data_IF_789664880732
#
_entry.id   IF_789664880732
#
_cell.length_a   1.000
_cell.length_b   1.000
_cell.length_c   1.000
_cell.angle_alpha   90.00
_cell.angle_beta   90.00
_cell.angle_gamma   90.00
#
_symmetry.space_group_name_H-M   'P 1'
#
loop_
_entity.id
_entity.type
_entity.pdbx_description
1 polymer ?
#
# COMPACT_ATOMS: atom_id res chain seq x y z
N UNK A 1 -11.48 -16.16 15.10
CA UNK A 1 -11.77 -14.61 14.20
C UNK A 1 -12.82 -14.89 13.86
N UNK A 2 -13.93 -13.47 14.20
CA UNK A 2 -15.26 -13.71 13.25
C UNK A 2 -15.19 -13.49 11.75
N UNK A 3 -16.43 -13.74 11.53
CA UNK A 3 -16.52 -13.12 9.73
C UNK A 3 -16.29 -11.87 9.95
N UNK A 4 -16.95 -10.78 10.91
CA UNK A 4 -16.96 -9.48 10.69
C UNK A 4 -15.24 -8.69 10.88
N UNK A 5 -14.64 -9.95 11.86
CA UNK A 5 -13.15 -9.38 11.51
C UNK A 5 -12.27 -9.28 9.84
N UNK A 6 -12.47 -10.67 9.55
CA UNK A 6 -12.23 -10.92 7.90
C UNK A 6 -12.56 -9.85 7.10
N UNK A 7 -13.86 -8.97 7.19
CA UNK A 7 -14.09 -8.21 6.40
C UNK A 7 -13.84 -6.95 6.53
N UNK A 8 -13.67 -6.66 7.82
CA UNK A 8 -12.65 -5.36 8.30
C UNK A 8 -11.09 -5.13 7.75
N UNK A 9 -10.44 -6.50 7.78
CA UNK A 9 -9.61 -6.60 7.52
C UNK A 9 -9.03 -6.59 5.11
N UNK A 10 -10.25 -6.96 5.04
CA UNK A 10 -10.34 -7.29 3.51
C UNK A 10 -10.55 -5.58 3.06
N UNK A 11 -11.25 -4.96 3.68
CA UNK A 11 -11.59 -3.85 3.40
C UNK A 11 -10.03 -2.62 3.73
N UNK A 12 -9.67 -3.19 4.66
CA UNK A 12 -8.03 -2.58 5.36
C UNK A 12 -7.02 -2.92 4.24
N UNK A 13 -7.40 -3.51 3.69
CA UNK A 13 -6.41 -4.23 2.28
C UNK A 13 -6.18 -3.51 1.14
N UNK A 14 -7.73 -3.32 0.57
CA UNK A 14 -8.32 -2.18 -0.29
C UNK A 14 -7.83 -0.68 -0.27
N UNK A 15 -7.83 -0.33 1.33
CA UNK A 15 -7.63 1.08 1.63
C UNK A 15 -6.04 1.29 1.09
N UNK A 16 -5.39 0.29 1.90
CA UNK A 16 -3.55 -0.08 1.99
C UNK A 16 -3.63 0.11 -0.05
N UNK A 17 -3.94 -0.90 -0.52
CA UNK A 17 -3.98 -1.03 -2.12
C UNK A 17 -3.96 0.19 -2.89
N UNK A 18 -5.37 0.49 -2.69
CA UNK A 18 -5.31 2.22 -2.69
C UNK A 18 -4.54 3.47 -2.87
N UNK A 19 -4.11 3.50 -1.09
CA UNK A 19 -3.31 3.91 -0.95
C UNK A 19 -1.86 4.20 -1.64
N UNK A 20 -1.33 3.27 -1.85
CA UNK A 20 -0.26 2.29 -2.82
C UNK A 20 -0.49 2.94 -4.33
N UNK A 21 -1.14 2.42 -4.93
CA UNK A 21 -1.53 3.06 -5.90
C UNK A 21 -1.37 4.78 -6.04
N UNK A 22 -2.26 5.69 -5.65
CA UNK A 22 -1.97 6.97 -5.28
C UNK A 22 -0.91 7.49 -4.89
N UNK A 23 -0.37 7.01 -4.24
CA UNK A 23 1.27 7.29 -4.22
C UNK A 23 2.48 7.04 -5.44
N UNK A 24 1.95 5.98 -6.17
CA UNK A 24 2.91 5.84 -7.35
C UNK A 24 1.95 6.92 -8.22
N UNK A 25 1.43 7.24 -8.35
CA UNK A 25 0.68 7.62 -9.52
C UNK A 25 1.28 9.45 -9.28
N UNK A 26 1.52 9.55 -7.95
CA UNK A 26 2.14 10.88 -7.24
C UNK A 26 3.45 11.05 -7.71
N UNK A 27 4.08 9.91 -7.95
CA UNK A 27 5.65 9.34 -8.01
C UNK A 27 5.52 9.78 -9.29
N UNK A 28 4.91 9.19 -10.11
CA UNK A 28 4.67 9.07 -11.48
C UNK A 28 4.64 10.91 -11.97
N UNK A 29 3.82 11.12 -11.58
CA UNK A 29 3.75 13.00 -11.99
C UNK A 29 4.50 13.78 -11.08
N UNK A 30 5.32 13.37 -10.44
CA UNK A 30 6.91 14.48 -9.96
C UNK A 30 7.85 14.16 -10.55
N UNK A 31 8.36 12.86 -11.12
CA UNK A 31 9.03 12.13 -12.16
C UNK A 31 9.04 12.93 -13.92
N UNK A 32 7.56 13.07 -13.80
CA UNK A 32 7.32 13.68 -15.68
C UNK A 32 7.56 15.22 -15.73
N UNK A 33 7.14 15.80 -14.02
CA UNK A 33 6.78 16.97 -13.87
C UNK A 33 8.41 17.46 -14.49
N UNK A 34 9.64 16.51 -14.04
CA UNK A 34 11.35 17.10 -14.15
C UNK A 34 11.27 17.75 -12.70
N UNK A 35 10.81 17.24 -11.53
CA UNK A 35 10.95 17.67 -10.05
C UNK A 35 12.86 17.46 -9.87
N UNK A 36 13.57 18.41 -9.55
CA UNK A 36 14.41 18.27 -8.91
C UNK A 36 14.72 18.23 -7.04
N UNK A 37 13.46 18.10 -6.99
CA UNK A 37 12.87 17.69 -5.50
C UNK A 37 13.34 16.67 -4.86
N UNK A 38 14.52 15.66 -5.38
CA UNK A 38 15.17 14.39 -4.86
C UNK A 38 14.50 13.72 -3.61
N UNK A 39 14.41 14.88 -2.76
CA UNK A 39 14.28 14.36 -1.27
C UNK A 39 12.78 14.05 -1.26
N UNK A 40 12.12 14.88 -1.70
CA UNK A 40 10.17 14.95 -1.93
C UNK A 40 9.98 13.52 -2.41
N UNK A 41 11.03 12.95 -3.48
CA UNK A 41 10.66 11.14 -4.34
C UNK A 41 11.34 10.43 -3.34
N UNK A 42 12.59 10.53 -2.86
CA UNK A 42 12.69 9.83 -1.56
C UNK A 42 12.00 9.88 -0.62
N UNK A 43 11.12 10.72 0.13
CA UNK A 43 10.35 10.55 0.68
C UNK A 43 8.94 10.14 0.57
N UNK A 44 8.27 10.27 -0.93
CA UNK A 44 7.38 9.20 -0.88
C UNK A 44 7.64 7.89 -1.32
N UNK A 45 8.76 7.11 -2.46
CA UNK A 45 9.63 6.32 -2.36
C UNK A 45 9.44 5.46 -0.97
N UNK A 46 9.96 5.96 0.13
CA UNK A 46 9.80 4.86 1.28
C UNK A 46 8.38 4.84 1.71
N UNK A 47 7.58 5.90 1.58
CA UNK A 47 6.20 5.84 2.28
C UNK A 47 5.51 4.79 1.05
N UNK A 48 5.84 4.62 -0.10
CA UNK A 48 4.96 3.61 -0.83
C UNK A 48 5.64 2.11 -0.43
N UNK A 49 6.79 2.12 0.10
CA UNK A 49 7.59 1.06 0.60
C UNK A 49 6.88 0.41 1.71
N UNK A 50 7.11 1.31 2.88
CA UNK A 50 6.09 1.27 4.13
C UNK A 50 4.80 0.45 3.58
N UNK A 51 3.53 1.26 2.47
CA UNK A 51 2.89 0.16 2.28
C UNK A 51 2.73 -0.54 1.57
N UNK A 52 3.74 -1.31 1.13
CA UNK A 52 4.31 -2.43 0.07
C UNK A 52 4.14 -3.54 1.38
N UNK A 53 4.96 -3.34 2.14
CA UNK A 53 5.16 -4.04 3.62
C UNK A 53 4.02 -4.50 4.41
N UNK A 54 3.36 -3.08 4.65
CA UNK A 54 2.10 -3.10 5.52
C UNK A 54 0.72 -4.58 4.68
N UNK A 55 0.51 -4.14 3.44
CA UNK A 55 -0.25 -4.59 2.51
C UNK A 55 0.18 -6.14 2.46
N UNK A 56 1.76 -6.80 1.96
CA UNK A 56 1.82 -7.96 2.21
C UNK A 56 2.01 -8.33 3.84
N UNK A 57 2.24 -7.85 4.49
CA UNK A 57 1.86 -8.62 6.22
C UNK A 57 0.18 -8.84 6.37
N UNK A 58 -0.52 -8.06 5.91
CA UNK A 58 -2.20 -8.17 5.61
C UNK A 58 -2.30 -9.52 5.09
N UNK A 59 -2.12 -9.16 3.73
CA UNK A 59 -1.86 -10.79 2.94
C UNK A 59 -2.06 -11.74 3.31
N UNK A 60 -0.48 -11.66 4.10
CA UNK A 60 -0.16 -12.66 4.90
C UNK A 60 -0.89 -13.26 6.18
N UNK A 61 -1.39 -12.05 6.55
CA UNK A 61 -2.71 -12.66 7.57
C UNK A 61 -4.01 -13.01 6.90
N UNK A 62 -4.44 -12.82 6.01
CA UNK A 62 -5.52 -13.03 5.32
C UNK A 62 -5.77 -14.92 4.56
N UNK A 63 -4.20 -15.15 3.81
CA UNK A 63 -3.77 -15.88 2.90
C UNK A 63 -4.27 -17.47 4.16
N UNK A 64 -3.53 -17.56 4.79
CA UNK A 64 -3.89 -18.49 6.26
C UNK A 64 -5.44 -19.32 6.25
N UNK A 65 -6.27 -17.93 5.64
CA UNK A 65 -7.44 -18.48 5.55
C UNK A 65 -8.16 -18.60 4.31
N UNK A 66 -7.39 -18.49 2.97
CA UNK A 66 -7.83 -18.50 1.95
C UNK A 66 -7.86 -20.15 1.58
N UNK A 67 -6.55 -20.87 2.46
CA UNK A 67 -6.34 -22.35 1.57
C UNK A 67 -6.69 -22.87 3.13
N UNK A 68 -7.63 -22.88 3.77
CA UNK A 68 -8.10 -23.57 4.86
C UNK A 68 -9.47 -24.35 5.02
#
# INVERSE_FOLDING_TARGET
>A
MDDQDFAELKHKLEDLRTAHRDLDDSIEALIKAGSRDQLQLQRLKKRKLALKDDIARLENALVPDIIA
#
